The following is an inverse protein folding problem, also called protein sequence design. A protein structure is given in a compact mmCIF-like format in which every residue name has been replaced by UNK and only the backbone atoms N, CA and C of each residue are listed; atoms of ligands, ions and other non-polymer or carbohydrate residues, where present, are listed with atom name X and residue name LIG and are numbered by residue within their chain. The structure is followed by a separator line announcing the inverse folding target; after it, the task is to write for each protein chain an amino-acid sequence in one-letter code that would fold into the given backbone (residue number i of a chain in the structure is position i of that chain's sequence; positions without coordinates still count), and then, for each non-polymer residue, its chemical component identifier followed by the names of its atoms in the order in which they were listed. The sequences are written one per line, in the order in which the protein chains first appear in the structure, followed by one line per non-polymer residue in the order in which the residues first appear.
data_IF_035032713171
#
_entry.id   IF_035032713171
#
_cell.length_a   1.000
_cell.length_b   1.000
_cell.length_c   1.000
_cell.angle_alpha   90.00
_cell.angle_beta   90.00
_cell.angle_gamma   90.00
#
_symmetry.space_group_name_H-M   'P 1'
#
loop_
_entity.id
_entity.type
_entity.pdbx_description
1 polymer ?
#
# COMPACT_ATOMS: atom_id res chain seq x y z
N UNK A 1 23.07 -34.69 -7.30
CA UNK A 1 22.93 -33.77 -6.39
C UNK A 1 22.44 -32.52 -7.22
N UNK A 2 21.08 -32.17 -6.92
CA UNK A 2 20.18 -32.12 -7.60
C UNK A 2 20.16 -30.47 -7.34
N UNK A 3 20.42 -29.64 -8.40
CA UNK A 3 19.92 -28.15 -7.92
C UNK A 3 18.52 -27.66 -7.93
N UNK A 4 18.04 -27.99 -7.02
CA UNK A 4 16.69 -27.92 -6.65
C UNK A 4 16.55 -27.63 -5.31
N UNK A 5 17.21 -27.53 -4.42
CA UNK A 5 17.27 -27.66 -2.80
C UNK A 5 16.84 -25.54 -2.66
N UNK A 6 16.43 -25.21 -3.48
CA UNK A 6 16.13 -23.78 -2.81
C UNK A 6 15.06 -23.25 -3.34
N UNK A 7 14.02 -24.33 -3.76
CA UNK A 7 12.63 -24.05 -3.63
C UNK A 7 12.15 -24.63 -2.78
N UNK A 8 12.63 -25.08 -1.68
CA UNK A 8 11.82 -26.00 -0.52
C UNK A 8 12.55 -24.90 0.91
N UNK A 9 13.05 -24.00 1.06
CA UNK A 9 13.47 -23.34 2.42
C UNK A 9 12.80 -22.26 1.66
N UNK A 10 11.82 -21.82 2.63
CA UNK A 10 11.55 -20.78 3.57
C UNK A 10 11.55 -19.32 3.54
N UNK A 11 12.05 -18.52 2.10
CA UNK A 11 11.99 -16.72 2.42
C UNK A 11 10.67 -16.61 1.83
N UNK A 12 9.43 -16.50 2.50
CA UNK A 12 8.02 -15.66 2.21
C UNK A 12 7.40 -15.74 1.04
N UNK A 13 6.38 -16.60 1.40
CA UNK A 13 5.23 -16.59 0.51
C UNK A 13 4.37 -15.75 1.00
N UNK A 14 3.99 -14.80 0.44
CA UNK A 14 3.06 -13.71 0.27
C UNK A 14 3.06 -12.45 1.28
N UNK A 15 2.65 -11.29 0.95
CA UNK A 15 3.00 -10.15 1.76
C UNK A 15 2.07 -10.37 2.82
N UNK A 16 2.61 -9.82 4.38
CA UNK A 16 1.95 -9.72 5.25
C UNK A 16 0.97 -8.44 5.37
N UNK A 17 -0.02 -8.56 4.50
CA UNK A 17 -0.47 -7.06 4.77
C UNK A 17 -1.57 -7.01 6.31
N UNK A 18 -0.82 -6.03 7.00
CA UNK A 18 -1.37 -6.12 8.32
C UNK A 18 -2.59 -4.89 8.44
N UNK A 19 -3.55 -5.74 9.16
CA UNK A 19 -4.63 -4.98 10.04
C UNK A 19 -4.47 -3.96 10.74
N UNK A 20 -5.23 -2.70 10.27
CA UNK A 20 -4.95 -1.45 10.39
C UNK A 20 -3.58 -0.68 9.63
N UNK A 21 -2.89 -1.27 9.68
CA UNK A 21 -1.91 -0.47 8.78
C UNK A 21 -2.23 -0.02 6.95
N UNK A 22 -2.49 -0.87 6.63
CA UNK A 22 -3.11 -1.00 5.22
C UNK A 22 -4.56 -0.59 4.84
N UNK A 23 -5.60 -1.87 6.26
CA UNK A 23 -6.53 -1.63 5.57
C UNK A 23 -7.20 -1.40 7.05
N UNK A 24 -8.76 -1.46 7.18
CA UNK A 24 -9.35 -1.70 8.66
C UNK A 24 -10.82 -1.93 8.00
N UNK A 25 -11.35 -3.08 9.22
CA UNK A 25 -13.25 -2.67 8.40
C UNK A 25 -13.72 -2.18 8.74
N UNK A 26 -14.53 -1.39 8.20
CA UNK A 26 -15.69 -0.73 8.97
C UNK A 26 -16.58 -1.24 8.32
N UNK A 27 -18.26 -1.30 8.81
CA UNK A 27 -19.18 -1.89 8.30
C UNK A 27 -19.02 -3.06 7.49
N UNK A 28 -18.10 -3.68 7.92
CA UNK A 28 -17.96 -5.26 7.23
C UNK A 28 -17.28 -4.97 5.97
N UNK A 29 -17.13 -3.98 5.61
CA UNK A 29 -15.93 -3.39 4.20
C UNK A 29 -14.28 -2.87 4.41
N UNK A 30 -14.33 -3.86 3.25
CA UNK A 30 -11.99 -3.10 4.17
C UNK A 30 -11.89 -1.96 3.87
N UNK A 31 -11.96 -1.00 4.03
CA UNK A 31 -11.51 0.05 4.22
C UNK A 31 -10.12 0.38 3.98
N UNK A 32 -9.45 0.89 2.67
CA UNK A 32 -7.93 0.80 2.48
C UNK A 32 -7.66 2.28 3.09
N UNK A 33 -5.89 2.45 3.66
CA UNK A 33 -5.86 3.90 3.95
C UNK A 33 -4.98 4.06 3.72
N UNK A 34 -4.81 5.29 3.68
CA UNK A 34 -3.65 6.11 2.94
C UNK A 34 -2.03 5.44 2.85
N UNK A 35 -1.81 4.72 3.18
CA UNK A 35 -0.39 4.26 3.20
C UNK A 35 -0.63 2.88 2.49
N UNK A 36 -1.50 2.75 2.08
CA UNK A 36 -1.81 1.26 1.17
C UNK A 36 -1.95 2.00 0.37
N UNK A 37 -2.69 2.81 -0.10
CA UNK A 37 -2.80 3.76 -1.29
C UNK A 37 -1.29 4.56 -1.54
N UNK A 38 -0.80 5.02 -0.94
CA UNK A 38 0.85 5.23 -0.95
C UNK A 38 1.37 3.96 -1.48
N UNK A 39 1.23 3.37 -0.60
CA UNK A 39 2.50 2.10 -0.89
C UNK A 39 1.82 1.44 -2.38
N UNK A 40 0.83 1.10 -2.86
CA UNK A 40 0.27 0.92 -4.34
C UNK A 40 1.07 1.88 -5.42
N UNK A 41 1.45 2.86 -5.09
CA UNK A 41 2.46 3.65 -5.77
C UNK A 41 1.93 4.56 -7.48
N UNK A 42 0.52 4.42 -7.14
CA UNK A 42 -0.22 5.11 -8.42
C UNK A 42 -1.27 5.87 -7.69
N UNK A 43 -1.85 6.77 -8.18
CA UNK A 43 -3.35 7.16 -8.17
C UNK A 43 -4.20 6.99 -9.41
N UNK A 44 -5.30 6.18 -8.81
CA UNK A 44 -6.45 6.10 -9.51
C UNK A 44 -7.45 6.65 -10.05
N UNK A 45 -6.89 8.08 -9.98
CA UNK A 45 -8.02 9.11 -10.36
C UNK A 45 -9.63 8.90 -9.86
N UNK A 46 -10.11 8.13 -8.81
CA UNK A 46 -11.45 7.75 -8.42
C UNK A 46 -11.98 8.66 -7.43
N UNK A 47 -11.10 9.66 -7.15
CA UNK A 47 -11.63 10.99 -6.41
C UNK A 47 -12.10 10.73 -4.74
N UNK A 48 -10.86 9.51 -4.22
CA UNK A 48 -10.90 9.28 -2.90
C UNK A 48 -10.96 10.01 -1.62
N UNK A 49 -11.29 10.21 -0.74
CA UNK A 49 -11.93 10.82 0.28
C UNK A 49 -10.42 10.89 1.38
N UNK A 50 -9.69 9.70 1.36
CA UNK A 50 -8.24 9.80 1.63
C UNK A 50 -7.29 9.43 1.01
N UNK A 51 -7.24 10.37 -0.51
CA UNK A 51 -6.51 9.96 -1.12
C UNK A 51 -4.48 10.69 -0.87
N UNK A 52 -3.90 10.32 -0.54
CA UNK A 52 -2.77 10.57 -0.34
C UNK A 52 -1.54 11.04 -1.51
N UNK A 53 -2.44 11.15 -2.32
CA UNK A 53 -1.72 11.76 -3.69
C UNK A 53 -2.14 13.41 -3.94
N UNK A 54 -1.62 14.10 -4.58
CA UNK A 54 -1.56 15.81 -4.84
C UNK A 54 -0.93 15.66 -6.05
N UNK A 55 -1.59 16.63 -6.93
CA UNK A 55 -3.44 16.92 -7.12
C UNK A 55 -4.50 15.62 -6.82
N UNK A 56 -5.70 15.48 -6.17
CA UNK A 56 -6.48 14.89 -6.16
C UNK A 56 -6.55 14.43 -7.45
N UNK A 57 -7.09 13.17 -7.71
CA UNK A 57 -8.24 12.39 -9.24
C UNK A 57 -7.32 12.29 -10.43
N UNK A 58 -5.82 12.68 -10.31
CA UNK A 58 -5.13 12.64 -11.58
C UNK A 58 -4.77 11.00 -11.55
N UNK A 59 -4.41 10.52 -12.63
CA UNK A 59 -4.57 9.09 -13.35
C UNK A 59 -3.15 8.91 -13.61
N UNK A 60 -2.65 7.76 -13.05
CA UNK A 60 -1.64 7.56 -13.07
C UNK A 60 -0.15 8.66 -11.98
N UNK A 61 -0.72 9.43 -11.31
CA UNK A 61 -0.21 10.39 -10.26
C UNK A 61 0.47 9.78 -8.82
N UNK A 62 1.78 10.23 -9.09
CA UNK A 62 2.96 9.16 -7.86
C UNK A 62 3.38 10.35 -7.07
N UNK A 63 2.68 11.94 -7.03
CA UNK A 63 3.27 12.56 -6.29
C UNK A 63 2.45 12.36 -4.78
N UNK A 64 3.16 12.21 -3.87
CA UNK A 64 2.16 11.91 -2.36
C UNK A 64 2.68 13.25 -2.19
N UNK A 65 1.36 13.38 -0.93
CA UNK A 65 1.51 14.62 -0.25
C UNK A 65 2.54 14.90 1.16
N UNK A 66 2.56 15.96 1.27
CA UNK A 66 3.61 16.04 2.29
C UNK A 66 3.81 15.36 3.30
N UNK A 67 2.45 15.33 4.26
CA UNK A 67 2.00 14.93 5.25
C UNK A 67 2.18 13.59 5.69
N UNK A 68 2.07 12.68 3.69
CA UNK A 68 1.82 10.75 3.96
C UNK A 68 3.56 10.25 3.72
N UNK A 69 4.64 11.55 2.85
CA UNK A 69 5.55 11.20 3.13
C UNK A 69 6.32 11.73 4.28
N UNK A 70 6.06 12.27 4.99
CA UNK A 70 6.96 12.10 6.52
C UNK A 70 6.59 11.43 7.37
N UNK A 71 5.49 11.06 7.66
CA UNK A 71 4.60 9.20 8.36
C UNK A 71 5.43 8.14 7.44
N UNK A 72 5.98 8.27 6.20
CA UNK A 72 6.62 6.97 5.32
C UNK A 72 7.70 6.93 5.54
N UNK A 73 8.49 8.29 6.01
CA UNK A 73 10.17 8.59 6.01
C UNK A 73 10.42 8.38 7.56
N UNK A 74 9.77 8.03 9.16
CA UNK A 74 10.11 7.55 9.84
C UNK A 74 9.41 6.14 10.40
N UNK A 75 9.43 5.70 9.59
CA UNK A 75 9.57 4.11 9.65
C UNK A 75 10.42 3.32 9.43
#
# INVERSE_FOLDING_TARGET
MGHFDHLFNGDKPYGQFKESIDYYMENGYRVLTEQFLANRGYCCANGCRHCPYEPKAQKGNRVLREDVKKRMSDQ
#
